data_IF_607529613191
#
_entry.id   IF_607529613191
#
_cell.length_a   1.000
_cell.length_b   1.000
_cell.length_c   1.000
_cell.angle_alpha   90.00
_cell.angle_beta   90.00
_cell.angle_gamma   90.00
#
_symmetry.space_group_name_H-M   'P 1'
#
loop_
_entity.id
_entity.type
_entity.pdbx_description
1 polymer ?
#
# COMPACT_ATOMS: atom_id res chain seq x y z
N UNK A 1 -10.81 0.41 6.29
CA UNK A 1 -10.82 0.03 7.86
C UNK A 1 -10.04 -1.26 7.88
N UNK A 2 -9.33 -1.22 9.01
CA UNK A 2 -8.48 -2.67 9.30
C UNK A 2 -9.77 -3.50 9.57
N UNK A 3 -9.81 -4.55 8.57
CA UNK A 3 -10.88 -5.82 8.82
C UNK A 3 -10.58 -6.68 9.67
N UNK A 4 -9.67 -6.77 10.26
CA UNK A 4 -8.78 -7.92 11.13
C UNK A 4 -8.43 -7.57 12.13
N UNK A 5 -8.62 -6.51 12.49
CA UNK A 5 -8.57 -6.14 14.23
C UNK A 5 -6.83 -5.19 14.19
N UNK A 6 -6.42 -4.52 15.05
CA UNK A 6 -5.29 -4.07 15.29
C UNK A 6 -5.61 -1.94 14.27
N UNK A 7 -4.37 -1.41 14.47
CA UNK A 7 -3.97 -0.35 13.67
C UNK A 7 -3.77 0.02 12.62
N UNK A 8 -3.42 -1.36 12.14
CA UNK A 8 -3.03 -1.59 10.79
C UNK A 8 -1.87 -2.30 10.85
N UNK A 9 -1.80 -2.52 9.40
CA UNK A 9 -0.18 -2.93 8.86
C UNK A 9 0.87 -2.39 8.56
N UNK A 10 1.78 -2.44 9.05
CA UNK A 10 3.55 -1.57 8.92
C UNK A 10 3.90 -1.92 6.74
N UNK A 11 3.62 -3.03 6.84
CA UNK A 11 4.26 -3.41 5.47
C UNK A 11 3.11 -3.96 4.62
N UNK A 12 3.81 -4.62 3.31
CA UNK A 12 2.60 -5.51 2.52
C UNK A 12 3.36 -6.53 2.70
N UNK A 13 4.61 -7.10 3.51
CA UNK A 13 5.19 -8.55 4.24
C UNK A 13 3.87 -8.91 4.96
N UNK A 14 3.78 -7.65 6.24
CA UNK A 14 3.15 -8.22 7.45
C UNK A 14 1.29 -8.36 7.01
N UNK A 15 0.98 -7.85 6.48
CA UNK A 15 -0.31 -8.36 5.65
C UNK A 15 -0.21 -9.54 5.24
N UNK A 16 0.30 -10.00 4.05
CA UNK A 16 0.30 -11.02 3.60
C UNK A 16 0.53 -12.08 4.23
N UNK A 17 1.59 -11.49 5.58
CA UNK A 17 1.85 -13.04 6.26
C UNK A 17 0.56 -13.57 7.17
N UNK A 18 -0.05 -12.04 7.79
CA UNK A 18 -1.22 -12.66 8.16
C UNK A 18 -2.40 -13.40 7.47
N UNK A 19 -2.73 -13.09 6.43
CA UNK A 19 -3.70 -13.50 5.29
C UNK A 19 -2.79 -15.32 5.28
N UNK A 20 -1.52 -15.14 5.49
CA UNK A 20 -1.36 -16.86 4.96
C UNK A 20 -1.60 -17.58 6.13
N UNK A 21 -1.25 -16.93 7.53
CA UNK A 21 -2.07 -17.73 8.54
C UNK A 21 -2.95 -18.30 8.75
N UNK A 22 -3.95 -16.92 8.67
CA UNK A 22 -5.40 -17.35 8.82
C UNK A 22 -6.64 -17.48 7.97
N UNK A 23 -5.60 -17.52 6.35
CA UNK A 23 -6.85 -17.53 5.35
C UNK A 23 -5.68 -18.70 4.81
N UNK A 24 -5.30 -19.12 4.82
CA UNK A 24 -4.58 -20.26 3.78
C UNK A 24 -3.60 -19.93 2.52
N UNK A 25 -3.70 -18.43 2.45
CA UNK A 25 -2.80 -17.96 1.53
C UNK A 25 -2.91 -16.33 1.24
N UNK A 26 -1.76 -15.46 0.84
CA UNK A 26 -1.76 -14.05 0.69
C UNK A 26 -2.60 -13.55 -0.10
N UNK A 27 -4.20 -12.70 0.38
CA UNK A 27 -4.85 -12.11 -1.41
C UNK A 27 -4.35 -11.09 -1.92
N UNK A 28 -3.85 -10.31 -0.51
CA UNK A 28 -3.37 -8.91 -1.30
C UNK A 28 -2.55 -8.75 -2.68
N UNK A 29 -2.47 -8.25 -3.43
CA UNK A 29 -1.64 -8.02 -4.49
C UNK A 29 -0.48 -7.47 -4.10
N UNK A 30 0.90 -7.61 -4.93
CA UNK A 30 1.63 -7.13 -5.19
C UNK A 30 1.38 -5.57 -6.05
N UNK A 31 1.78 -4.70 -6.20
CA UNK A 31 1.73 -3.71 -7.37
C UNK A 31 2.15 -4.23 -8.52
N UNK A 32 1.61 -4.36 -9.88
CA UNK A 32 1.88 -4.88 -11.04
C UNK A 32 1.87 -3.32 -12.15
N UNK A 33 2.47 -4.00 -13.02
CA UNK A 33 2.81 -2.86 -14.47
C UNK A 33 1.47 -1.96 -14.67
N UNK A 34 1.73 -1.12 -14.71
CA UNK A 34 1.19 0.38 -15.04
C UNK A 34 0.12 0.92 -13.58
N UNK A 35 0.48 0.35 -12.31
CA UNK A 35 0.00 0.73 -11.39
C UNK A 35 0.52 1.88 -10.82
N UNK A 36 -0.44 2.81 -10.97
CA UNK A 36 -0.26 4.27 -9.97
C UNK A 36 -0.11 4.27 -8.32
N UNK A 37 1.03 4.70 -7.98
CA UNK A 37 1.44 5.30 -6.43
C UNK A 37 1.35 6.76 -5.95
N UNK A 38 0.45 7.38 -5.18
CA UNK A 38 0.70 8.61 -4.80
C UNK A 38 1.03 8.69 -3.11
N UNK A 39 1.80 9.36 -2.77
CA UNK A 39 2.70 9.73 -1.64
C UNK A 39 2.52 11.14 -1.07
N UNK A 40 1.24 11.36 -0.12
CA UNK A 40 1.04 13.26 0.33
C UNK A 40 0.67 13.37 1.36
N UNK A 41 1.15 14.17 1.86
CA UNK A 41 1.55 14.81 3.34
C UNK A 41 0.50 16.13 3.31
N UNK A 42 -0.43 16.50 4.24
CA UNK A 42 -1.04 17.39 4.82
C UNK A 42 -0.83 17.94 6.43
N UNK A 43 -1.12 18.79 5.76
CA UNK A 43 -1.46 19.64 7.45
C UNK A 43 -3.00 19.79 7.91
N UNK A 44 -3.52 19.93 9.17
CA UNK A 44 -4.41 19.85 10.00
C UNK A 44 -5.78 20.25 9.22
N UNK A 45 -5.24 21.82 8.35
CA UNK A 45 -6.07 22.29 7.54
C UNK A 45 -6.36 21.67 6.11
N UNK A 46 -5.87 20.77 5.82
CA UNK A 46 -5.78 19.48 4.92
C UNK A 46 -4.77 20.36 3.51
N UNK A 47 -3.76 21.23 4.16
CA UNK A 47 -3.15 21.64 3.03
C UNK A 47 -1.94 20.79 2.38
N UNK A 48 -1.64 20.91 1.46
CA UNK A 48 -0.20 19.61 0.73
C UNK A 48 0.70 20.30 1.89
N UNK A 49 1.66 19.97 2.35
CA UNK A 49 3.22 20.67 2.80
C UNK A 49 4.06 20.09 1.53
N UNK A 50 3.78 19.15 0.97
CA UNK A 50 4.98 18.79 -0.02
C UNK A 50 4.97 18.70 -1.45
N UNK A 51 3.64 19.26 -1.77
CA UNK A 51 2.97 17.99 -2.74
C UNK A 51 2.50 16.94 -2.81
N UNK A 52 2.62 16.23 -3.68
CA UNK A 52 2.63 14.64 -4.16
C UNK A 52 3.50 14.01 -4.98
N UNK A 53 4.11 12.83 -4.34
CA UNK A 53 4.92 11.95 -5.31
C UNK A 53 3.96 11.46 -5.86
N UNK A 54 4.31 11.05 -7.31
CA UNK A 54 3.31 10.32 -8.14
C UNK A 54 4.42 9.49 -9.16
N UNK A 55 3.81 8.36 -9.21
CA UNK A 55 4.66 7.17 -9.78
C UNK A 55 3.89 6.39 -10.05
N UNK A 56 4.49 5.96 -11.88
CA UNK A 56 3.80 4.40 -12.12
C UNK A 56 4.80 3.33 -12.32
N UNK A 57 4.36 2.62 -11.91
CA UNK A 57 5.19 1.26 -12.16
C UNK A 57 5.38 0.79 -13.46
N UNK A 58 6.60 0.28 -14.12
CA UNK A 58 6.93 -0.34 -14.79
C UNK A 58 7.85 -1.40 -14.45
N UNK A 59 7.30 -2.21 -15.60
CA UNK A 59 8.09 -3.31 -15.50
C UNK A 59 9.23 -3.59 -15.78
N UNK A 60 10.36 -4.15 -15.45
CA UNK A 60 11.78 -4.41 -16.19
C UNK A 60 11.53 -4.91 -17.55
N UNK A 61 12.12 -4.23 -18.82
CA UNK A 61 12.00 -5.45 -19.98
C UNK A 61 13.02 -6.40 -19.68
N UNK A 62 12.14 -7.38 -20.66
CA UNK A 62 12.93 -9.05 -20.79
C UNK A 62 14.75 -8.37 -21.19
#
# INVERSE_FOLDING_TARGET
>A
KVEHGGVGYACIAEVRTYETIEQGEATTPFLRDGDGVEISMHDDRGLSLFGSIRNRVQALPE
#
